data_IF_770309398210
#
_entry.id   IF_770309398210
#
_cell.length_a   1.000
_cell.length_b   1.000
_cell.length_c   1.000
_cell.angle_alpha   90.00
_cell.angle_beta   90.00
_cell.angle_gamma   90.00
#
_symmetry.space_group_name_H-M   'P 1'
#
loop_
_entity.id
_entity.type
_entity.pdbx_description
1 polymer ?
#
# COMPACT_ATOMS: atom_id res chain seq x y z
N UNK A 1 8.95 25.31 -4.97
CA UNK A 1 8.59 24.22 -4.85
C UNK A 1 9.66 23.62 -5.48
N UNK A 2 10.82 22.68 -5.21
CA UNK A 2 11.26 22.28 -5.53
C UNK A 2 10.50 20.41 -6.04
N UNK A 3 10.22 20.18 -7.49
CA UNK A 3 9.52 19.30 -7.74
C UNK A 3 10.46 18.01 -7.33
N UNK A 4 9.35 17.01 -6.58
CA UNK A 4 10.42 15.52 -6.11
C UNK A 4 10.41 14.64 -8.16
N UNK A 5 11.83 15.08 -8.52
CA UNK A 5 12.30 14.53 -9.84
C UNK A 5 12.51 13.43 -9.48
N UNK A 6 12.72 12.45 -8.65
CA UNK A 6 12.78 11.46 -8.19
C UNK A 6 11.19 10.75 -7.58
N UNK A 7 10.13 11.24 -7.61
CA UNK A 7 8.76 10.91 -7.02
C UNK A 7 8.39 9.28 -8.11
N UNK A 8 9.05 8.16 -7.95
CA UNK A 8 9.16 7.22 -8.61
C UNK A 8 7.28 6.22 -8.05
N UNK A 9 5.91 6.69 -8.87
CA UNK A 9 5.19 6.30 -8.41
C UNK A 9 5.14 4.19 -8.03
N UNK A 10 6.16 4.24 -9.53
CA UNK A 10 6.25 2.15 -9.12
C UNK A 10 7.10 1.92 -8.43
N UNK A 11 7.62 2.64 -7.36
CA UNK A 11 8.62 1.93 -6.55
C UNK A 11 8.16 1.04 -5.85
N UNK A 12 8.56 0.24 -5.11
CA UNK A 12 8.13 -0.75 -4.51
C UNK A 12 7.64 -0.12 -2.62
N UNK A 13 8.44 0.72 -2.32
CA UNK A 13 7.69 1.48 -1.25
C UNK A 13 7.31 2.59 -0.93
N UNK A 14 5.94 2.81 -1.26
CA UNK A 14 5.15 3.66 -1.43
C UNK A 14 4.27 4.55 -0.09
N UNK A 15 4.22 5.92 0.24
CA UNK A 15 3.39 5.95 1.08
C UNK A 15 1.68 5.97 0.93
N UNK A 16 0.91 5.83 2.07
CA UNK A 16 -0.36 5.87 2.28
C UNK A 16 -1.59 6.14 0.91
N UNK A 17 -1.08 7.45 0.54
CA UNK A 17 -1.37 8.08 -0.29
C UNK A 17 -1.27 7.61 -1.84
N UNK A 18 -0.06 7.78 -1.99
CA UNK A 18 0.43 6.23 -2.86
C UNK A 18 0.02 5.55 -3.25
N UNK A 19 -0.44 4.55 -2.03
CA UNK A 19 -0.89 3.03 -2.19
C UNK A 19 -2.43 3.18 -2.60
N UNK A 20 -2.98 4.20 -2.26
CA UNK A 20 -4.36 4.73 -2.36
C UNK A 20 -4.88 4.53 -3.66
N UNK A 21 -4.09 5.67 -4.09
CA UNK A 21 -3.80 6.12 -5.51
C UNK A 21 -4.01 5.01 -6.39
N UNK A 22 -2.72 4.09 -6.15
CA UNK A 22 -2.52 2.98 -6.91
C UNK A 22 -3.30 1.57 -6.93
N UNK A 23 -3.76 1.26 -5.87
CA UNK A 23 -4.80 0.54 -5.65
C UNK A 23 -6.08 0.78 -5.89
N UNK A 24 -6.45 2.19 -6.13
CA UNK A 24 -7.71 2.45 -6.12
C UNK A 24 -8.17 2.67 -5.07
N UNK A 25 -8.30 2.41 -3.57
CA UNK A 25 -8.44 2.03 -2.21
C UNK A 25 -8.72 3.51 -1.46
N UNK A 26 -9.37 3.66 -0.61
CA UNK A 26 -9.37 5.05 0.10
C UNK A 26 -8.40 5.04 1.32
N UNK A 27 -7.81 6.09 1.71
CA UNK A 27 -6.89 5.73 2.63
C UNK A 27 -6.76 5.25 3.86
N UNK A 28 -7.89 5.37 4.44
CA UNK A 28 -8.35 4.74 5.80
C UNK A 28 -8.34 3.38 5.36
N UNK A 29 -8.85 2.90 4.31
CA UNK A 29 -8.75 1.58 3.73
C UNK A 29 -7.47 1.04 4.19
N UNK A 30 -6.07 1.73 3.34
CA UNK A 30 -5.02 1.46 3.25
C UNK A 30 -4.21 1.11 4.23
N UNK A 31 -4.17 1.76 5.33
CA UNK A 31 -3.97 2.19 6.33
C UNK A 31 -4.20 0.99 7.54
N UNK A 32 -5.71 0.67 7.40
CA UNK A 32 -6.11 -0.54 7.83
C UNK A 32 -5.50 -1.67 7.41
N UNK A 33 -5.80 -1.97 6.30
CA UNK A 33 -5.05 -3.34 5.56
C UNK A 33 -3.79 -3.27 6.27
N UNK A 34 -2.84 -2.20 5.96
CA UNK A 34 -1.23 -1.68 6.53
C UNK A 34 -0.95 -2.10 7.55
N UNK A 35 -2.15 -1.98 8.95
CA UNK A 35 -1.80 -2.47 10.12
C UNK A 35 -2.31 -3.60 10.48
N UNK A 36 -2.81 -4.18 9.52
CA UNK A 36 -3.32 -5.82 10.20
C UNK A 36 -2.57 -6.50 9.78
N UNK A 37 -2.03 -6.18 8.47
CA UNK A 37 -1.20 -7.22 7.44
C UNK A 37 0.51 -7.59 7.96
N UNK A 38 1.11 -6.43 8.77
CA UNK A 38 1.92 -6.08 9.10
C UNK A 38 3.14 -5.39 8.12
N UNK A 39 2.61 -4.97 6.66
CA UNK A 39 2.99 -4.26 5.60
C UNK A 39 3.87 -3.06 5.78
N UNK A 40 3.76 -2.52 7.12
CA UNK A 40 4.25 -1.12 7.17
C UNK A 40 5.63 -1.21 7.45
N UNK A 41 6.64 -0.52 6.33
CA UNK A 41 8.11 -0.21 6.75
C UNK A 41 7.88 1.76 7.21
N UNK A 42 8.60 1.58 8.90
CA UNK A 42 8.71 2.63 9.36
C UNK A 42 10.52 3.03 8.99
N UNK A 43 10.51 4.28 8.22
CA UNK A 43 11.97 4.65 7.88
C UNK A 43 11.85 6.42 8.74
N UNK A 44 12.90 6.37 10.19
CA UNK A 44 12.46 7.56 10.85
C UNK A 44 11.29 7.78 11.03
N UNK A 45 10.61 9.01 11.05
CA UNK A 45 9.42 9.35 11.08
C UNK A 45 8.70 8.84 10.07
N UNK A 46 8.99 8.48 8.77
CA UNK A 46 7.92 8.07 7.73
C UNK A 46 7.00 6.87 7.75
N UNK A 47 6.27 6.78 7.38
CA UNK A 47 5.82 5.32 7.18
C UNK A 47 5.95 5.01 5.82
N UNK A 48 6.22 3.57 5.05
CA UNK A 48 5.48 3.43 3.88
C UNK A 48 5.08 2.01 3.80
N UNK A 49 4.80 1.63 2.22
CA UNK A 49 3.95 0.53 2.67
C UNK A 49 4.50 -0.16 1.27
N UNK A 50 4.92 -1.62 1.11
CA UNK A 50 5.45 -2.64 0.76
C UNK A 50 4.43 -3.12 -0.65
N UNK A 51 4.33 -2.23 -1.51
CA UNK A 51 3.24 -2.63 -2.58
C UNK A 51 2.70 -3.82 -2.96
N UNK A 52 3.66 -4.68 -3.08
CA UNK A 52 3.45 -6.13 -3.70
C UNK A 52 2.66 -7.27 -2.34
N UNK A 53 3.46 -6.73 -1.65
CA UNK A 53 3.15 -7.78 -0.12
C UNK A 53 1.23 -7.05 0.36
N UNK A 54 1.58 -5.47 -0.11
CA UNK A 54 0.00 -5.47 0.01
C UNK A 54 -0.70 -5.80 -0.79
N UNK A 55 -0.75 -6.05 -1.89
CA UNK A 55 -1.56 -6.61 -3.26
C UNK A 55 -1.77 -8.34 -2.65
N UNK A 56 -0.44 -9.06 -2.23
CA UNK A 56 -0.69 -10.59 -1.60
C UNK A 56 -1.91 -10.45 -1.03
N UNK A 57 -1.63 -9.76 0.24
CA UNK A 57 -2.27 -9.82 1.25
C UNK A 57 -3.99 -9.80 1.17
N UNK A 58 -4.24 -8.53 0.16
CA UNK A 58 -5.82 -8.52 -0.31
C UNK A 58 -6.31 -9.34 -1.55
N UNK A 59 -5.43 -10.18 -2.13
CA UNK A 59 -5.81 -11.50 -2.61
C UNK A 59 -5.72 -12.56 -1.77
N UNK A 60 -5.36 -12.62 -1.16
CA UNK A 60 -5.37 -13.97 -0.49
C UNK A 60 -6.32 -13.80 0.93
N UNK A 61 -6.87 -12.32 1.35
CA UNK A 61 -7.41 -11.98 2.38
C UNK A 61 -9.40 -12.00 1.60
N UNK A 62 -9.12 -11.59 0.65
CA UNK A 62 -10.44 -10.99 0.55
C UNK A 62 -11.05 -11.41 -0.88
N UNK A 63 -10.05 -12.17 -1.91
CA UNK A 63 -10.63 -13.32 -2.82
C UNK A 63 -11.50 -14.21 -2.68
N UNK A 64 -12.59 -14.03 -3.22
CA UNK A 64 -13.39 -15.04 -3.27
C UNK A 64 -13.45 -16.57 -3.81
N UNK A 65 -13.37 -17.46 -3.39
CA UNK A 65 -13.75 -18.23 -4.32
C UNK A 65 -14.78 -18.89 -4.87
N UNK A 66 -14.48 -18.88 -6.52
CA UNK A 66 -15.77 -19.67 -6.99
C UNK A 66 -16.08 -20.61 -6.78
N UNK A 67 -16.74 -21.20 -6.01
CA UNK A 67 -17.16 -22.23 -5.76
C UNK A 67 -18.57 -22.08 -5.50
N UNK A 68 -19.31 -21.62 -6.45
CA UNK A 68 -21.02 -21.46 -6.51
C UNK A 68 -21.59 -21.26 -7.93
#
# INVERSE_FOLDING_TARGET
MNEAIYRDDHGELLTYEQTAKRSNLGINTVMEIAKESGIMVKIGKASRVIYSEFLDYIIKKYRIKKDE
#
